data_IF_285768420758
#
_entry.id   IF_285768420758
#
_cell.length_a   1.000
_cell.length_b   1.000
_cell.length_c   1.000
_cell.angle_alpha   90.00
_cell.angle_beta   90.00
_cell.angle_gamma   90.00
#
_symmetry.space_group_name_H-M   'P 1'
#
loop_
_entity.id
_entity.type
_entity.pdbx_description
1 polymer ?
#
# COMPACT_ATOMS: atom_id res chain seq x y z
N UNK A 1 -8.09 6.10 8.40
CA UNK A 1 -8.60 5.68 10.03
C UNK A 1 -7.69 4.19 10.40
N UNK A 2 -7.40 3.69 8.83
CA UNK A 2 -6.95 1.96 8.92
C UNK A 2 -5.66 1.87 9.80
N UNK A 3 -4.78 2.60 9.35
CA UNK A 3 -3.17 2.81 10.37
C UNK A 3 -3.41 3.09 11.94
N UNK A 4 -4.47 4.07 12.51
CA UNK A 4 -4.36 4.43 13.33
C UNK A 4 -5.24 3.08 14.32
N UNK A 5 -6.33 2.34 13.55
CA UNK A 5 -6.95 1.63 14.25
C UNK A 5 -6.00 0.49 14.60
N UNK A 6 -5.15 0.01 13.45
CA UNK A 6 -4.43 -0.87 13.62
C UNK A 6 -3.11 -1.19 14.42
N UNK A 7 -2.61 -0.05 14.05
CA UNK A 7 -1.61 0.30 15.42
C UNK A 7 -1.40 0.47 16.79
N UNK A 8 -2.93 0.91 17.79
CA UNK A 8 -2.91 0.98 19.02
C UNK A 8 -4.05 -0.59 19.08
N UNK A 9 -4.51 -1.27 18.07
CA UNK A 9 -4.90 -2.60 18.26
C UNK A 9 -3.80 -3.55 18.78
N UNK A 10 -3.05 -3.67 17.55
CA UNK A 10 -1.63 -3.97 17.34
C UNK A 10 -0.60 -4.49 18.68
N UNK A 11 -0.45 -2.91 19.06
CA UNK A 11 0.30 -2.73 20.34
C UNK A 11 -0.53 -3.31 21.74
N UNK A 12 -2.06 -2.96 21.99
CA UNK A 12 -2.56 -3.75 22.59
C UNK A 12 -2.49 -5.21 22.63
N UNK A 13 -2.82 -5.91 21.71
CA UNK A 13 -2.57 -7.46 21.35
C UNK A 13 -1.33 -7.99 21.68
N UNK A 14 -0.29 -7.21 21.53
CA UNK A 14 1.57 -7.65 21.55
C UNK A 14 1.57 -7.58 23.45
N UNK A 15 1.26 -6.21 24.10
CA UNK A 15 1.95 -5.67 25.25
C UNK A 15 1.03 -5.75 26.46
N UNK A 16 -0.26 -5.89 25.89
CA UNK A 16 -1.60 -5.70 27.24
C UNK A 16 -1.69 -4.56 27.96
N UNK A 17 -1.39 -3.45 27.16
CA UNK A 17 -0.90 -2.21 27.93
C UNK A 17 -2.05 -1.08 26.53
N UNK A 18 -1.58 0.12 27.32
CA UNK A 18 -2.20 1.44 26.21
C UNK A 18 -0.90 2.49 25.94
N UNK A 19 0.23 1.65 26.44
CA UNK A 19 1.27 2.98 26.42
C UNK A 19 2.09 2.63 24.54
N UNK A 20 1.21 2.86 23.40
CA UNK A 20 0.95 2.80 22.32
C UNK A 20 1.84 4.20 22.01
N UNK A 21 2.67 4.00 20.51
CA UNK A 21 3.47 5.21 20.44
C UNK A 21 2.18 6.92 20.01
N UNK A 22 3.00 7.66 20.56
CA UNK A 22 2.14 8.95 19.92
C UNK A 22 1.96 9.33 18.55
N UNK A 23 0.60 9.36 18.24
CA UNK A 23 0.41 9.28 16.97
C UNK A 23 -0.26 10.65 15.74
N UNK A 24 0.93 11.47 15.14
CA UNK A 24 0.50 12.37 14.16
C UNK A 24 -0.48 11.91 12.84
N UNK A 25 -0.90 12.75 12.57
CA UNK A 25 -1.46 12.69 11.48
C UNK A 25 -1.78 14.27 10.49
N UNK A 26 -1.26 13.52 9.61
CA UNK A 26 -1.90 15.11 8.35
C UNK A 26 -2.89 14.49 7.93
N UNK A 27 -3.81 15.10 7.55
CA UNK A 27 -4.72 14.59 6.54
C UNK A 27 -4.85 15.01 4.83
N UNK A 28 -4.78 15.17 3.72
CA UNK A 28 -4.93 16.03 3.03
C UNK A 28 -5.76 16.03 2.13
N UNK A 29 -6.27 17.02 1.55
CA UNK A 29 -7.34 16.93 0.26
C UNK A 29 -6.87 15.85 -1.02
N UNK A 30 -7.51 14.75 -0.66
CA UNK A 30 -7.16 13.72 -1.57
C UNK A 30 -7.31 14.11 -2.95
N UNK A 31 -8.86 14.94 -2.91
CA UNK A 31 -9.43 14.85 -4.39
C UNK A 31 -7.92 15.72 -5.63
N UNK A 32 -7.42 16.43 -4.80
CA UNK A 32 -6.52 17.54 -4.89
C UNK A 32 -5.43 16.83 -5.86
N UNK A 33 -4.66 15.82 -5.15
CA UNK A 33 -3.89 14.69 -5.16
C UNK A 33 -4.29 14.31 -6.55
N UNK A 34 -5.65 13.19 -6.24
CA UNK A 34 -6.04 12.66 -7.72
C UNK A 34 -5.90 13.39 -9.37
N UNK A 35 -5.82 14.84 -9.10
CA UNK A 35 -5.70 15.62 -9.96
C UNK A 35 -4.79 15.51 -10.35
N UNK A 36 -3.40 15.90 -9.14
CA UNK A 36 -2.03 15.94 -10.05
C UNK A 36 -0.97 14.45 -10.34
N UNK A 37 -2.18 13.47 -10.07
CA UNK A 37 -1.53 11.66 -10.42
C UNK A 37 -2.05 12.41 -11.94
N UNK A 38 -3.22 12.32 -12.07
CA UNK A 38 -3.93 12.57 -13.50
C UNK A 38 -3.56 13.39 -14.42
N UNK A 39 -3.11 14.41 -14.07
CA UNK A 39 -2.24 15.97 -14.45
C UNK A 39 -0.61 14.95 -14.79
N UNK A 40 -0.37 14.30 -14.46
CA UNK A 40 1.19 13.47 -14.68
C UNK A 40 2.04 14.77 -13.88
N UNK A 41 1.69 15.53 -12.85
CA UNK A 41 2.01 16.69 -12.00
C UNK A 41 3.00 16.23 -10.31
N UNK A 42 4.08 14.76 -10.42
CA UNK A 42 4.57 14.12 -9.96
C UNK A 42 5.49 14.84 -9.00
N UNK A 43 6.13 16.16 -9.74
CA UNK A 43 7.07 17.00 -8.93
C UNK A 43 6.47 17.73 -7.90
N UNK A 44 4.97 18.03 -8.29
CA UNK A 44 3.92 19.05 -6.97
C UNK A 44 3.35 18.20 -6.19
N UNK A 45 3.15 16.65 -6.23
CA UNK A 45 2.78 16.05 -5.73
C UNK A 45 3.73 15.57 -4.83
N UNK A 46 5.18 15.39 -5.17
CA UNK A 46 6.68 14.82 -3.76
C UNK A 46 6.44 16.14 -3.01
N UNK A 47 6.73 17.44 -3.44
CA UNK A 47 6.94 18.66 -2.92
C UNK A 47 5.44 18.66 -1.69
N UNK A 48 4.87 18.73 -2.26
CA UNK A 48 3.28 18.53 -1.04
C UNK A 48 3.19 17.47 -0.32
N UNK A 49 3.90 16.52 -0.53
CA UNK A 49 3.66 15.18 0.84
C UNK A 49 5.13 15.61 1.28
N UNK A 50 6.31 16.50 0.96
CA UNK A 50 7.25 16.30 1.73
C UNK A 50 7.04 17.52 2.99
N UNK A 51 5.93 18.43 2.18
CA UNK A 51 6.10 19.45 3.04
C UNK A 51 4.71 18.89 4.23
N UNK A 52 3.84 18.26 4.04
CA UNK A 52 3.26 17.21 5.26
C UNK A 52 4.09 16.73 6.36
N UNK A 53 4.84 15.97 5.81
CA UNK A 53 5.93 15.22 6.58
C UNK A 53 7.33 16.22 7.22
N UNK A 54 7.50 17.71 6.40
CA UNK A 54 7.99 18.45 7.37
C UNK A 54 7.31 18.93 8.82
N UNK A 55 6.40 19.48 8.25
CA UNK A 55 5.15 19.62 9.57
C UNK A 55 4.97 19.05 10.45
N UNK A 56 4.97 17.29 10.46
CA UNK A 56 5.05 16.17 11.29
C UNK A 56 5.83 16.23 12.20
N UNK A 57 7.27 16.37 11.42
CA UNK A 57 8.34 16.38 12.02
C UNK A 57 8.35 17.42 12.87
N UNK A 58 8.19 18.54 12.47
CA UNK A 58 8.15 20.21 13.47
C UNK A 58 7.56 19.70 14.53
N UNK A 59 6.22 19.20 14.43
CA UNK A 59 4.94 18.79 15.02
C UNK A 59 6.07 17.76 16.63
N UNK A 60 7.47 17.18 16.34
CA UNK A 60 7.59 15.55 16.98
C UNK A 60 7.81 14.73 16.76
N UNK A 61 7.52 14.35 15.47
CA UNK A 61 7.37 13.21 14.85
C UNK A 61 9.31 12.79 14.35
N UNK A 62 9.57 11.45 15.12
CA UNK A 62 10.08 11.30 15.09
C UNK A 62 10.73 10.13 13.85
N UNK A 63 9.75 9.24 13.32
CA UNK A 63 9.85 8.40 11.93
C UNK A 63 7.99 8.28 11.26
N UNK A 64 8.37 8.34 10.30
CA UNK A 64 7.27 9.24 9.08
C UNK A 64 6.43 7.73 8.59
N UNK A 65 5.53 7.61 7.63
CA UNK A 65 5.17 6.69 6.85
C UNK A 65 4.23 7.69 5.93
N UNK A 66 4.18 7.50 4.40
CA UNK A 66 3.19 7.43 3.30
C UNK A 66 1.81 6.72 3.26
N UNK A 67 0.70 6.92 3.28
CA UNK A 67 -0.22 5.98 4.32
C UNK A 67 -1.16 5.31 2.68
N UNK A 68 -0.11 5.45 1.29
CA UNK A 68 -0.88 5.07 0.44
C UNK A 68 0.54 4.27 -0.78
N UNK A 69 0.06 3.43 -1.28
CA UNK A 69 0.89 2.61 -2.26
C UNK A 69 1.42 3.48 -3.78
N UNK A 70 0.39 4.07 -4.01
CA UNK A 70 0.39 5.24 -4.99
C UNK A 70 1.77 6.38 -5.05
N UNK A 71 1.59 6.95 -3.99
CA UNK A 71 2.93 8.10 -3.57
C UNK A 71 4.29 7.57 -3.59
N UNK A 72 4.27 6.70 -3.43
CA UNK A 72 5.80 5.48 -3.29
C UNK A 72 6.49 5.76 -4.81
N UNK A 73 5.56 6.19 -5.95
CA UNK A 73 5.92 6.58 -7.15
C UNK A 73 7.40 7.59 -7.08
N UNK A 74 7.04 8.44 -5.92
CA UNK A 74 7.99 9.52 -5.86
C UNK A 74 9.11 9.20 -4.27
N UNK A 75 8.57 8.51 -3.75
CA UNK A 75 8.69 8.14 -2.85
C UNK A 75 10.72 8.27 -2.24
N UNK A 76 11.64 7.92 -3.32
CA UNK A 76 12.73 8.88 -3.22
C UNK A 76 12.91 10.32 -2.89
N UNK A 77 12.33 10.54 -3.70
CA UNK A 77 12.18 12.26 -3.51
C UNK A 77 11.59 12.91 -2.82
N UNK A 78 10.58 12.33 -1.79
CA UNK A 78 9.97 12.48 -0.58
C UNK A 78 11.02 12.39 0.41
N UNK A 79 11.51 10.93 0.53
CA UNK A 79 11.83 10.80 1.52
C UNK A 79 13.11 11.66 1.89
N UNK A 80 14.20 12.05 0.64
CA UNK A 80 15.46 12.84 0.34
C UNK A 80 14.96 14.34 0.94
N UNK A 81 13.57 14.50 1.12
CA UNK A 81 13.50 16.71 1.26
C UNK A 81 13.02 16.38 2.81
N UNK A 82 12.94 15.31 3.46
CA UNK A 82 12.59 15.58 5.04
C UNK A 82 13.50 15.07 5.89
N UNK A 83 13.27 15.41 6.89
CA UNK A 83 14.55 15.61 8.25
C UNK A 83 14.17 14.01 8.63
N UNK A 84 13.23 13.45 8.55
CA UNK A 84 12.92 12.21 9.69
C UNK A 84 13.04 11.04 8.67
N UNK A 85 13.30 9.89 8.85
CA UNK A 85 13.36 8.53 8.40
C UNK A 85 12.03 8.12 8.40
N UNK A 86 11.51 7.52 6.67
CA UNK A 86 10.58 7.06 6.51
C UNK A 86 10.60 5.51 5.77
N UNK A 87 9.20 5.26 6.85
CA UNK A 87 8.82 3.36 6.33
C UNK A 87 8.05 3.48 4.72
N UNK A 88 8.90 2.61 4.24
CA UNK A 88 8.55 2.44 2.61
C UNK A 88 8.03 1.08 2.71
N UNK A 89 6.28 1.76 2.04
CA UNK A 89 5.25 0.16 1.99
C UNK A 89 5.79 -0.72 1.10
N UNK A 90 6.81 -0.12 -0.10
CA UNK A 90 7.63 -1.27 -0.91
C UNK A 90 8.39 -2.26 -0.32
N UNK A 91 9.26 -1.72 0.25
CA UNK A 91 10.43 -2.14 1.23
C UNK A 91 9.76 -3.66 2.00
N UNK A 92 8.56 -2.99 2.57
CA UNK A 92 8.01 -3.77 3.50
C UNK A 92 7.07 -4.81 2.99
N UNK A 93 6.62 -4.59 1.76
CA UNK A 93 6.05 -6.11 1.06
C UNK A 93 7.12 -6.72 0.11
N UNK A 94 8.32 -6.31 -0.16
CA UNK A 94 9.27 -6.85 -0.65
C UNK A 94 10.16 -7.86 0.25
N UNK A 95 10.32 -7.08 2.05
CA UNK A 95 10.82 -8.07 2.54
C UNK A 95 9.86 -9.37 2.75
N UNK A 96 8.75 -8.91 3.14
CA UNK A 96 7.73 -10.10 3.37
C UNK A 96 7.44 -11.19 2.07
N UNK A 97 7.45 -10.49 1.34
CA UNK A 97 7.38 -11.91 0.19
C UNK A 97 8.73 -12.35 0.04
N UNK A 98 9.88 -11.99 0.55
CA UNK A 98 11.00 -12.31 0.45
C UNK A 98 10.98 -13.66 1.57
N UNK A 99 10.66 -13.37 2.67
CA UNK A 99 10.61 -13.94 3.67
C UNK A 99 9.41 -15.26 4.04
N UNK A 100 8.92 -14.73 2.89
CA UNK A 100 7.49 -16.34 2.10
C UNK A 100 8.43 -17.17 0.94
N UNK A 101 9.22 -16.75 0.33
CA UNK A 101 10.29 -17.36 -0.29
C UNK A 101 9.63 -17.41 -1.67
N UNK A 102 8.67 -16.09 -1.91
CA UNK A 102 7.61 -15.95 -2.99
C UNK A 102 8.65 -15.60 -4.59
N UNK A 103 8.48 -15.59 -5.29
CA UNK A 103 9.23 -15.40 -6.73
C UNK A 103 8.73 -14.73 -7.67
N UNK A 104 7.42 -14.67 -8.00
CA UNK A 104 6.42 -14.30 -8.59
C UNK A 104 5.18 -13.04 -8.05
N UNK A 105 4.80 -12.62 -7.75
CA UNK A 105 3.90 -11.81 -6.92
C UNK A 105 3.03 -10.81 -8.30
N UNK A 106 1.57 -11.64 -7.76
CA UNK A 106 0.77 -10.54 -8.75
C UNK A 106 0.24 -9.30 -7.95
N UNK A 107 0.44 -8.55 -8.82
CA UNK A 107 0.26 -6.75 -8.63
C UNK A 107 -1.40 -6.50 -8.83
N UNK A 108 -2.37 -6.23 -7.49
CA UNK A 108 -3.76 -5.09 -7.78
C UNK A 108 -3.90 -4.27 -7.12
N UNK A 109 -4.13 -2.81 -7.76
CA UNK A 109 -4.30 -1.48 -7.30
C UNK A 109 -4.93 -1.27 -8.37
N UNK A 110 -4.96 0.50 -7.81
CA UNK A 110 -5.31 1.53 -8.77
C UNK A 110 -4.53 0.88 -10.50
N UNK A 111 -4.78 2.08 -11.23
CA UNK A 111 -4.03 2.25 -12.53
C UNK A 111 -2.74 2.58 -12.39
N UNK A 112 -2.71 3.50 -11.69
CA UNK A 112 -1.15 4.36 -11.35
C UNK A 112 -0.49 3.47 -10.79
N UNK A 113 -0.90 2.53 -9.98
CA UNK A 113 0.14 1.28 -9.18
C UNK A 113 0.29 0.31 -10.43
N UNK A 114 -0.58 -0.57 -10.81
CA UNK A 114 -0.16 -1.08 -11.53
C UNK A 114 0.15 -1.06 -13.23
N UNK A 115 0.32 0.23 -13.26
CA UNK A 115 0.90 0.72 -14.64
C UNK A 115 2.08 1.67 -14.70
N UNK A 116 2.86 1.83 -13.06
CA UNK A 116 3.74 2.34 -12.98
C UNK A 116 4.77 0.95 -12.76
N UNK A 117 6.24 1.88 -12.89
CA UNK A 117 7.48 1.03 -12.31
C UNK A 117 7.84 0.64 -11.44
N UNK A 118 7.16 1.47 -10.69
CA UNK A 118 8.22 1.58 -8.91
C UNK A 118 7.95 0.20 -7.79
N UNK A 119 6.98 -0.14 -8.12
CA UNK A 119 6.72 -1.75 -7.80
C UNK A 119 7.41 -3.02 -8.11
N UNK A 120 7.08 -3.03 -9.67
CA UNK A 120 8.23 -3.78 -10.85
C UNK A 120 9.74 -4.01 -10.27
N UNK A 121 9.45 -2.45 -10.17
CA UNK A 121 11.59 -1.91 -10.04
C UNK A 121 12.45 -2.26 -8.38
N UNK A 122 11.15 -2.40 -7.72
CA UNK A 122 11.82 -2.78 -6.19
C UNK A 122 11.84 -4.22 -5.90
N UNK A 123 10.39 -4.89 -6.44
CA UNK A 123 10.64 -6.21 -6.58
C UNK A 123 11.21 -6.70 -7.15
N UNK A 124 11.85 -6.32 -8.48
CA UNK A 124 13.06 -7.14 -9.17
C UNK A 124 14.62 -6.68 -8.50
N UNK A 125 14.52 -5.79 -7.27
CA UNK A 125 15.31 -5.75 -6.84
C UNK A 125 15.91 -6.84 -5.54
N UNK A 126 14.72 -7.53 -4.99
CA UNK A 126 14.65 -8.91 -4.28
C UNK A 126 14.46 -9.92 -5.19
N UNK A 127 14.83 -10.14 -6.64
CA UNK A 127 14.89 -11.36 -7.11
C UNK A 127 12.92 -11.68 -7.25
N UNK A 128 12.14 -11.15 -7.32
CA UNK A 128 10.82 -11.15 -7.41
C UNK A 128 10.23 -10.28 -8.71
N UNK A 129 9.69 -11.33 -9.34
CA UNK A 129 9.03 -10.70 -10.49
C UNK A 129 7.54 -10.13 -10.21
N UNK A 130 7.11 -9.39 -10.68
CA UNK A 130 5.89 -8.62 -10.15
C UNK A 130 4.94 -8.74 -11.93
N UNK A 131 3.86 -9.56 -11.63
CA UNK A 131 2.40 -10.56 -12.30
C UNK A 131 1.51 -9.45 -12.10
N UNK A 132 1.10 -8.72 -13.73
CA UNK A 132 0.39 -7.64 -13.65
C UNK A 132 -0.98 -8.26 -14.40
N UNK A 133 -2.15 -7.61 -13.99
CA UNK A 133 -3.51 -8.18 -14.60
C UNK A 133 -3.50 -7.67 -16.32
N UNK A 134 -4.63 -8.52 -16.92
CA UNK A 134 -4.42 -8.06 -18.52
C UNK A 134 -4.90 -6.82 -18.59
N UNK A 135 -5.13 -5.85 -19.54
CA UNK A 135 -5.50 -3.90 -19.26
C UNK A 135 -6.93 -4.01 -19.12
N UNK A 136 -7.51 -4.87 -19.48
CA UNK A 136 -9.12 -5.10 -18.93
C UNK A 136 -9.28 -4.95 -18.02
N UNK A 137 -8.96 -6.46 -16.82
CA UNK A 137 -9.15 -6.38 -15.78
C UNK A 137 -8.59 -5.42 -14.86
N UNK A 138 -7.21 -4.55 -15.50
CA UNK A 138 -6.72 -3.45 -14.93
C UNK A 138 -7.88 -2.29 -14.54
N UNK A 139 -8.66 -2.09 -15.58
CA UNK A 139 -9.64 -0.89 -15.87
C UNK A 139 -10.52 -1.13 -15.03
N UNK A 140 -11.16 -2.70 -14.86
CA UNK A 140 -12.28 -3.15 -14.62
C UNK A 140 -11.79 -3.12 -12.42
N UNK A 141 -10.62 -3.35 -12.32
CA UNK A 141 -9.72 -3.11 -10.76
C UNK A 141 -9.91 -1.63 -10.19
N UNK A 142 -9.52 -1.04 -11.33
CA UNK A 142 -9.39 0.63 -11.11
C UNK A 142 -10.65 1.41 -10.83
N UNK A 143 -12.00 0.75 -11.64
CA UNK A 143 -13.37 0.88 -11.51
C UNK A 143 -14.05 1.08 -10.40
N UNK A 144 -13.53 -0.89 -9.94
CA UNK A 144 -13.71 -0.87 -8.30
C UNK A 144 -13.22 -0.17 -7.22
N UNK A 145 -12.41 0.30 -7.12
CA UNK A 145 -11.45 0.92 -6.19
C UNK A 145 -12.29 2.01 -6.52
N UNK A 146 -12.28 3.16 -7.32
CA UNK A 146 -12.52 4.35 -7.34
C UNK A 146 -14.03 4.68 -6.95
N UNK A 147 -14.94 3.82 -7.64
CA UNK A 147 -16.59 3.73 -7.96
C UNK A 147 -17.24 3.41 -6.56
N UNK A 148 -16.71 2.07 -6.04
CA UNK A 148 -17.24 1.47 -4.53
C UNK A 148 -16.20 1.76 -3.63
N UNK A 149 -14.93 1.02 -3.70
CA UNK A 149 -14.35 0.78 -2.44
C UNK A 149 -14.18 2.12 -1.30
N UNK A 150 -13.59 3.23 -2.56
CA UNK A 150 -13.54 4.72 -2.27
C UNK A 150 -14.69 5.42 -1.32
N UNK A 151 -15.89 5.31 -1.68
CA UNK A 151 -17.10 5.61 -0.84
C UNK A 151 -17.80 4.38 -0.10
N UNK A 152 -16.82 3.52 0.43
CA UNK A 152 -17.82 2.31 1.42
C UNK A 152 -18.07 1.60 0.66
N UNK A 153 -18.34 1.52 -0.44
CA UNK A 153 -19.14 0.29 -0.62
C UNK A 153 -18.37 -1.37 -1.31
N UNK A 154 -19.33 -2.54 -0.44
CA UNK A 154 -18.55 -3.27 -0.80
C UNK A 154 -19.59 -4.34 -1.73
N UNK A 155 -19.24 -5.41 -2.80
CA UNK A 155 -19.93 -6.04 -3.28
C UNK A 155 -19.94 -7.28 -3.05
N UNK A 156 -20.35 -8.44 -3.36
CA UNK A 156 -20.15 -9.50 -3.45
C UNK A 156 -20.07 -9.47 -5.21
N UNK A 157 -20.40 -8.96 -5.75
CA UNK A 157 -20.34 -9.21 -7.23
C UNK A 157 -18.60 -8.33 -7.46
N UNK A 158 -18.42 -7.33 -6.73
CA UNK A 158 -16.96 -6.72 -6.98
C UNK A 158 -16.02 -7.61 -6.38
N UNK A 159 -15.98 -8.07 -5.33
CA UNK A 159 -15.34 -9.45 -4.96
C UNK A 159 -15.31 -10.53 -5.28
N UNK A 160 -16.13 -10.80 -5.78
CA UNK A 160 -15.79 -12.09 -7.03
C UNK A 160 -15.02 -11.74 -8.11
N UNK A 161 -15.37 -10.58 -8.89
CA UNK A 161 -14.56 -9.76 -9.94
C UNK A 161 -13.08 -9.79 -9.23
N UNK A 162 -12.61 -9.34 -8.52
CA UNK A 162 -11.23 -9.09 -7.94
C UNK A 162 -10.49 -10.51 -7.28
N UNK A 163 -11.56 -11.58 -6.84
CA UNK A 163 -10.80 -12.94 -6.63
C UNK A 163 -10.55 -13.45 -7.95
N UNK A 164 -11.04 -13.53 -8.78
CA UNK A 164 -11.56 -14.56 -10.15
C UNK A 164 -10.59 -13.70 -10.96
N UNK A 165 -9.74 -12.10 -11.18
CA UNK A 165 -8.94 -12.17 -11.56
C UNK A 165 -7.31 -12.80 -10.93
N UNK A 166 -7.40 -12.40 -9.08
CA UNK A 166 -6.39 -13.24 -8.99
C UNK A 166 -5.96 -14.63 -8.90
N UNK A 167 -7.25 -15.53 -8.76
CA UNK A 167 -6.89 -16.59 -9.42
C UNK A 167 -6.62 -16.88 -10.84
N UNK A 168 -6.96 -16.39 -11.99
CA UNK A 168 -6.18 -16.19 -13.25
C UNK A 168 -4.40 -15.61 -13.00
N UNK A 169 -4.53 -15.03 -12.22
CA UNK A 169 -2.80 -14.73 -12.64
C UNK A 169 -2.42 -15.64 -11.83
N UNK A 170 -2.85 -16.00 -10.60
CA UNK A 170 -1.84 -17.31 -9.85
C UNK A 170 -2.24 -18.98 -10.95
N UNK A 171 -3.31 -19.59 -11.86
CA UNK A 171 -3.41 -20.31 -12.42
C UNK A 171 -2.81 -20.20 -13.80
N UNK A 172 -2.81 -19.47 -14.07
CA UNK A 172 -2.11 -18.67 -15.93
C UNK A 172 -0.89 -18.41 -15.97
N UNK A 173 -0.70 -17.24 -14.55
CA UNK A 173 0.87 -16.69 -14.93
C UNK A 173 1.74 -17.18 -14.05
N UNK A 174 1.27 -18.40 -12.88
CA UNK A 174 1.99 -18.53 -11.90
C UNK A 174 2.22 -18.01 -10.82
N UNK A 175 1.48 -16.80 -10.79
CA UNK A 175 1.95 -16.14 -9.22
C UNK A 175 1.53 -16.87 -7.86
N UNK A 176 2.65 -16.78 -7.28
CA UNK A 176 2.89 -17.40 -5.87
C UNK A 176 2.83 -16.68 -4.62
N UNK A 177 2.11 -15.63 -5.10
CA UNK A 177 1.84 -14.61 -4.19
C UNK A 177 0.63 -13.15 -4.57
N UNK A 178 -0.07 -12.90 -4.05
CA UNK A 178 -0.75 -11.77 -4.01
C UNK A 178 -1.01 -10.43 -3.36
N UNK A 179 0.05 -9.63 -4.27
CA UNK A 179 -0.45 -8.08 -3.69
C UNK A 179 -1.14 -7.39 -3.54
N UNK A 180 -2.10 -6.99 -2.20
CA UNK A 180 -3.29 -5.87 -2.21
C UNK A 180 -2.52 -4.23 -2.25
N UNK A 181 -2.26 -4.24 -3.32
CA UNK A 181 -1.62 -2.49 -3.37
C UNK A 181 -2.37 -1.29 -4.03
N UNK A 182 -3.34 -1.37 -3.12
CA UNK A 182 -4.65 -0.54 -2.37
C UNK A 182 -4.92 -0.76 -1.10
N UNK A 183 -5.48 0.43 -0.21
CA UNK A 183 -5.79 0.63 1.10
C UNK A 183 -7.13 -0.55 1.21
N UNK A 184 -8.09 -0.18 -0.02
CA UNK A 184 -9.46 -0.71 0.45
C UNK A 184 -9.33 -1.89 -0.25
N UNK A 185 -8.60 -2.29 -0.65
CA UNK A 185 -8.54 -3.82 -1.91
C UNK A 185 -8.83 -4.88 -0.59
N UNK A 186 -8.08 -4.74 0.51
CA UNK A 186 -8.29 -5.74 1.89
C UNK A 186 -10.21 -5.34 2.59
N UNK A 187 -10.55 -4.91 2.27
CA UNK A 187 -12.13 -4.86 2.05
C UNK A 187 -13.21 -5.66 1.72
N UNK A 188 -12.90 -6.31 0.40
CA UNK A 188 -13.08 -7.36 -0.22
C UNK A 188 -12.32 -8.81 -0.11
N UNK A 189 -10.88 -8.41 -0.07
CA UNK A 189 -9.97 -9.98 -0.09
C UNK A 189 -9.31 -10.35 1.01
N UNK A 190 -9.34 -11.22 1.06
CA UNK A 190 -8.64 -11.84 2.58
C UNK A 190 -7.83 -12.57 2.16
N UNK A 191 -7.03 -13.25 3.32
CA UNK A 191 -6.01 -14.59 3.05
C UNK A 191 -6.92 -15.60 3.24
N UNK A 192 -8.10 -16.06 3.60
CA UNK A 192 -8.85 -16.88 3.01
C UNK A 192 -9.46 -17.14 1.85
N UNK A 193 -9.23 -16.41 1.01
CA UNK A 193 -9.84 -16.19 -0.42
C UNK A 193 -9.45 -16.50 -1.62
N UNK A 194 -8.02 -17.05 -1.60
CA UNK A 194 -6.86 -17.56 -2.52
C UNK A 194 -6.11 -18.42 -1.96
N UNK A 195 -5.70 -19.29 -3.10
CA UNK A 195 -4.69 -20.72 -2.31
C UNK A 195 -3.80 -20.08 -2.38
N UNK A 196 -2.76 -18.94 -2.15
CA UNK A 196 -1.68 -18.59 -1.98
C UNK A 196 -1.40 -16.90 -1.04
N UNK A 197 -0.37 -16.62 -0.40
CA UNK A 197 -0.71 -15.49 0.51
C UNK A 197 -0.97 -14.58 -0.21
N UNK A 198 -1.89 -13.71 0.46
CA UNK A 198 -2.23 -12.31 -0.18
C UNK A 198 -1.74 -11.10 1.23
N UNK A 199 -0.93 -10.25 0.12
CA UNK A 199 -0.64 -9.34 0.92
C UNK A 199 -1.21 -8.28 1.80
N UNK A 200 -1.65 -8.04 2.87
CA UNK A 200 -2.57 -6.12 2.80
C UNK A 200 -1.02 -5.74 3.26
N UNK A 201 -0.85 -4.70 2.11
CA UNK A 201 0.12 -3.49 2.18
C UNK A 201 -0.12 -2.71 3.29
N UNK A 202 -1.17 -2.36 3.79
CA UNK A 202 -1.69 -1.47 4.53
C UNK A 202 -1.68 -1.80 6.37
N UNK A 203 -1.81 -3.23 6.37
CA UNK A 203 -1.45 -4.17 7.49
C UNK A 203 -0.15 -4.42 7.76
N UNK A 204 0.77 -4.58 6.82
CA UNK A 204 2.30 -4.40 6.67
C UNK A 204 2.71 -3.71 6.96
N UNK A 205 2.49 -2.78 6.80
CA UNK A 205 3.10 -1.45 7.09
C UNK A 205 2.87 -0.77 7.89
N UNK A 206 1.36 -0.71 8.47
CA UNK A 206 1.07 -0.50 9.90
C UNK A 206 2.13 -0.88 11.52
N UNK A 207 2.16 -2.25 10.44
CA UNK A 207 3.13 -3.23 11.50
C UNK A 207 4.39 -2.52 11.36
N UNK A 208 5.48 -2.60 10.26
CA UNK A 208 6.32 -2.21 10.29
C UNK A 208 6.82 -0.80 11.24
N UNK A 209 5.87 0.37 10.55
CA UNK A 209 6.23 1.45 11.38
C UNK A 209 6.09 1.68 12.91
N UNK A 210 4.95 0.47 13.46
CA UNK A 210 5.27 0.06 15.09
C UNK A 210 5.96 -0.35 15.63
N UNK A 211 6.91 -1.47 15.12
CA UNK A 211 7.85 -2.44 15.17
C UNK A 211 9.32 -1.10 15.23
N UNK A 212 9.29 -0.31 14.22
CA UNK A 212 10.26 1.21 13.95
C UNK A 212 10.33 1.99 15.11
N UNK A 213 9.00 2.28 15.74
CA UNK A 213 8.61 2.99 16.63
C UNK A 213 8.70 2.90 17.76
N UNK A 214 9.12 1.42 18.33
CA UNK A 214 9.56 0.86 19.70
C UNK A 214 10.77 0.61 19.79
N UNK A 215 11.61 0.45 18.71
CA UNK A 215 13.21 0.51 18.99
C UNK A 215 14.22 1.61 18.86
#
# INVERSE_FOLDING_TARGET
MTYYRHITREYVRRFGDHGYPEILIYSVTFQQFIDWMRAGNWEVLAEAAAAGLRALSAAGAEIGLIATNTFHKVFEDVAAAVPIPLVSILDVAADRLTDLGCRRAALLGTRFTMDGSFYPDRLAGSGIETVLPAPADRDDIDRIIFDELSRGLTTDESKAAIVGIAERLVAENGADAVILGCTELPLLVTEGDLPVPVLDTTTLHADAILDAALT
#
